data_IF_930595607872
#
_entry.id   IF_930595607872
#
_cell.length_a   1.000
_cell.length_b   1.000
_cell.length_c   1.000
_cell.angle_alpha   90.00
_cell.angle_beta   90.00
_cell.angle_gamma   90.00
#
_symmetry.space_group_name_H-M   'P 1'
#
loop_
_entity.id
_entity.type
_entity.pdbx_description
1 polymer ?
#
# COMPACT_ATOMS: atom_id res chain seq x y z
N UNK A 1 1.00 2.58 -36.33
CA UNK A 1 2.16 1.60 -35.53
C UNK A 1 2.23 2.69 -33.72
N UNK A 2 1.31 2.31 -32.92
CA UNK A 2 1.85 3.02 -31.52
C UNK A 2 3.04 2.98 -31.16
N UNK A 3 4.31 3.75 -30.73
CA UNK A 3 5.24 3.46 -29.98
C UNK A 3 5.17 2.00 -28.94
N UNK A 4 6.08 1.20 -28.90
CA UNK A 4 5.61 0.22 -28.18
C UNK A 4 5.90 1.00 -26.44
N UNK A 5 6.63 2.20 -26.38
CA UNK A 5 6.80 2.61 -25.13
C UNK A 5 5.20 3.38 -24.81
N UNK A 6 4.79 3.95 -25.82
CA UNK A 6 3.26 4.54 -25.36
C UNK A 6 1.87 3.62 -25.42
N UNK A 7 2.22 2.47 -25.98
CA UNK A 7 1.29 1.12 -25.26
C UNK A 7 1.09 0.90 -24.40
N UNK A 8 3.09 1.05 -24.14
CA UNK A 8 3.57 0.46 -22.25
C UNK A 8 2.86 1.97 -21.51
N UNK A 9 3.00 2.93 -21.87
CA UNK A 9 2.38 3.88 -20.77
C UNK A 9 0.67 3.71 -21.03
N UNK A 10 0.11 3.65 -22.05
CA UNK A 10 -1.41 3.16 -21.88
C UNK A 10 -1.72 2.49 -21.46
N UNK A 11 -1.30 1.01 -21.31
CA UNK A 11 -1.23 0.23 -20.23
C UNK A 11 -0.81 0.04 -18.74
N UNK A 12 0.45 1.22 -18.71
CA UNK A 12 0.34 1.33 -17.35
C UNK A 12 -0.65 2.34 -16.51
N UNK A 13 -0.98 2.89 -17.07
CA UNK A 13 -2.40 3.60 -16.75
C UNK A 13 -3.87 2.84 -16.42
N UNK A 14 -3.68 1.96 -16.87
CA UNK A 14 -4.91 1.05 -16.60
C UNK A 14 -5.16 -0.07 -15.64
N UNK A 15 -3.95 -0.23 -14.69
CA UNK A 15 -4.17 -1.04 -13.47
C UNK A 15 -4.90 0.20 -12.36
N UNK A 16 -6.04 -0.56 -12.48
CA UNK A 16 -7.18 -0.11 -11.19
C UNK A 16 -7.29 -0.58 -10.16
N UNK A 17 -6.42 0.50 -9.40
CA UNK A 17 -5.93 0.56 -8.19
C UNK A 17 -7.30 0.63 -6.95
N UNK A 18 -7.54 -0.06 -6.27
CA UNK A 18 -8.59 0.02 -5.24
C UNK A 18 -8.65 1.12 -4.54
N UNK A 19 -9.59 1.40 -4.96
CA UNK A 19 -9.77 2.63 -3.44
C UNK A 19 -10.96 1.99 -2.50
N UNK A 20 -10.27 2.54 -1.32
CA UNK A 20 -11.51 2.53 -0.13
C UNK A 20 -11.56 3.64 0.82
N UNK A 21 -13.04 3.55 1.21
CA UNK A 21 -13.37 5.04 2.04
C UNK A 21 -13.02 4.70 3.15
N UNK A 22 -11.67 4.36 3.73
CA UNK A 22 -11.08 4.28 5.25
C UNK A 22 -10.24 5.30 5.69
N UNK A 23 -10.64 5.62 6.62
CA UNK A 23 -9.70 6.85 7.39
C UNK A 23 -9.04 5.75 8.60
N UNK A 24 -7.72 6.02 8.80
CA UNK A 24 -7.23 5.14 9.71
C UNK A 24 -6.52 6.67 10.83
N UNK A 25 -7.04 6.39 11.57
CA UNK A 25 -6.61 7.25 12.82
C UNK A 25 -5.55 6.83 14.01
N UNK A 26 -4.42 6.21 12.79
CA UNK A 26 -2.95 6.34 13.49
C UNK A 26 -2.96 4.56 13.92
N UNK A 27 -1.53 4.50 14.48
CA UNK A 27 -1.27 3.19 14.67
C UNK A 27 -2.16 2.22 15.36
N UNK A 28 -2.79 2.62 16.11
CA UNK A 28 -3.54 2.59 17.06
C UNK A 28 -5.22 1.76 16.81
N UNK A 29 -5.61 1.71 15.32
CA UNK A 29 -6.51 1.86 15.08
C UNK A 29 -6.82 0.44 14.58
N UNK A 30 -6.96 -0.11 15.34
CA UNK A 30 -7.03 -1.70 14.90
C UNK A 30 -7.84 -2.26 14.21
N UNK A 31 -9.58 -1.64 14.55
CA UNK A 31 -10.01 -1.66 13.65
C UNK A 31 -10.12 -1.27 12.31
N UNK A 32 -9.86 -0.30 11.48
CA UNK A 32 -10.13 0.12 10.38
C UNK A 32 -8.29 -0.69 9.54
N UNK A 33 -7.51 -0.63 10.29
CA UNK A 33 -6.37 -1.35 9.50
C UNK A 33 -6.90 -2.98 9.11
N UNK A 34 -7.09 -3.66 10.01
CA UNK A 34 -7.78 -4.92 9.79
C UNK A 34 -9.11 -5.02 9.01
N UNK A 35 -9.84 -3.77 9.05
CA UNK A 35 -10.79 -4.08 7.69
C UNK A 35 -10.05 -4.06 6.58
N UNK A 36 -8.71 -3.21 6.08
CA UNK A 36 -8.37 -2.71 5.33
C UNK A 36 -7.47 -3.85 5.08
N UNK A 37 -7.13 -4.80 5.56
CA UNK A 37 -6.12 -5.76 5.27
C UNK A 37 -7.21 -6.90 4.93
N UNK A 38 -8.27 -7.22 5.33
CA UNK A 38 -9.26 -8.11 4.95
C UNK A 38 -9.66 -7.63 3.54
N UNK A 39 -9.82 -6.14 3.10
CA UNK A 39 -10.04 -6.33 1.68
C UNK A 39 -9.12 -6.46 1.35
N UNK A 40 -8.09 -6.43 1.22
CA UNK A 40 -6.47 -6.46 0.77
C UNK A 40 -6.36 -8.01 -0.08
N UNK A 41 -6.44 -8.69 1.68
CA UNK A 41 -5.89 -10.37 1.84
C UNK A 41 -7.22 -10.81 2.28
N UNK A 42 -8.25 -11.17 2.07
CA UNK A 42 -9.28 -12.07 2.23
C UNK A 42 -9.41 -13.02 2.86
N UNK A 43 -8.19 -13.93 2.04
CA UNK A 43 -8.03 -15.37 2.81
C UNK A 43 -6.92 -15.25 4.40
N UNK A 44 -6.45 -14.08 4.52
CA UNK A 44 -5.55 -13.81 5.32
C UNK A 44 -6.34 -13.82 7.14
N UNK A 45 -6.01 -15.00 7.84
CA UNK A 45 -6.73 -14.90 9.40
C UNK A 45 -6.07 -13.78 10.20
N UNK A 46 -6.52 -12.88 10.29
CA UNK A 46 -6.51 -11.61 11.11
C UNK A 46 -5.90 -11.60 12.53
N UNK A 47 -5.81 -13.19 12.90
CA UNK A 47 -4.97 -13.81 14.09
C UNK A 47 -3.39 -13.59 14.12
N UNK A 48 -2.84 -13.47 12.68
CA UNK A 48 -1.93 -13.67 12.14
C UNK A 48 -0.97 -12.32 11.90
N UNK A 49 -1.90 -11.71 11.93
CA UNK A 49 -1.16 -9.71 11.10
C UNK A 49 -0.35 -9.20 12.53
N UNK A 50 0.59 -9.20 12.12
CA UNK A 50 2.12 -8.56 12.74
C UNK A 50 2.33 -7.44 12.23
N UNK A 51 1.22 -6.76 13.51
CA UNK A 51 1.62 -5.37 12.66
C UNK A 51 3.12 -4.87 13.62
N UNK A 52 3.73 -4.46 12.73
CA UNK A 52 5.20 -3.42 13.32
C UNK A 52 5.09 -1.75 13.08
N UNK A 53 5.05 -1.25 13.86
CA UNK A 53 5.44 -0.04 13.72
C UNK A 53 6.82 0.30 13.22
N UNK A 54 6.96 0.67 12.17
CA UNK A 54 8.22 0.91 11.55
C UNK A 54 8.78 2.67 12.37
N UNK A 55 7.65 3.16 12.12
CA UNK A 55 8.07 4.94 12.56
C UNK A 55 6.32 6.09 13.17
N UNK A 56 6.95 6.49 14.22
CA UNK A 56 5.86 6.97 14.96
C UNK A 56 6.06 8.78 14.13
N UNK A 57 6.65 9.07 12.94
CA UNK A 57 7.37 10.01 12.80
C UNK A 57 6.01 11.44 12.47
N UNK A 58 6.55 12.61 12.54
CA UNK A 58 5.15 13.62 12.45
C UNK A 58 4.68 13.96 11.09
N UNK A 59 5.12 13.02 10.45
CA UNK A 59 4.97 13.31 8.85
C UNK A 59 4.17 12.22 8.37
N UNK A 60 4.56 10.86 8.67
CA UNK A 60 4.00 9.69 8.53
C UNK A 60 4.23 8.54 9.63
N UNK A 61 3.30 8.18 9.25
CA UNK A 61 2.90 6.77 10.22
C UNK A 61 3.43 5.41 9.47
N UNK A 62 4.01 4.66 9.56
CA UNK A 62 4.37 3.25 8.75
C UNK A 62 4.32 2.10 9.57
N UNK A 63 3.31 0.86 9.01
CA UNK A 63 3.11 -0.08 9.44
C UNK A 63 3.39 -1.10 8.44
N UNK A 64 3.88 -2.32 9.41
CA UNK A 64 4.13 -2.92 8.15
C UNK A 64 3.37 -4.59 9.02
N UNK A 65 3.23 -5.16 7.44
CA UNK A 65 2.00 -6.21 7.57
C UNK A 65 3.00 -7.83 7.29
N UNK A 66 3.40 -8.03 8.33
CA UNK A 66 4.26 -9.26 7.76
C UNK A 66 3.29 -10.09 7.83
N UNK A 67 2.65 -11.14 6.85
CA UNK A 67 2.33 -12.45 6.22
C UNK A 67 2.99 -13.62 6.23
N UNK A 68 4.34 -13.33 6.11
CA UNK A 68 5.15 -14.77 5.02
C UNK A 68 5.39 -15.74 5.84
N UNK A 69 4.79 -15.78 7.39
CA UNK A 69 4.23 -17.03 8.27
C UNK A 69 3.42 -17.85 8.30
N UNK A 70 2.41 -17.52 6.90
CA UNK A 70 1.29 -18.52 6.75
C UNK A 70 1.50 -19.40 5.38
N UNK A 71 1.24 -20.28 6.19
CA UNK A 71 1.11 -21.56 5.04
C UNK A 71 0.26 -21.83 4.09
N UNK A 72 -0.48 -20.54 3.46
CA UNK A 72 -0.98 -20.49 2.26
C UNK A 72 -0.15 -19.94 1.21
N UNK A 73 -0.22 -21.42 0.07
CA UNK A 73 0.38 -21.34 -1.37
C UNK A 73 -0.05 -19.97 -2.12
N UNK A 74 -1.20 -19.60 -1.98
CA UNK A 74 -2.02 -18.05 -2.74
C UNK A 74 -1.18 -17.15 -2.20
N UNK A 75 -1.16 -16.86 -0.59
CA UNK A 75 -0.17 -15.51 -0.15
C UNK A 75 1.37 -15.61 -0.09
N UNK A 76 1.72 -16.71 -0.49
CA UNK A 76 3.13 -16.88 -0.58
C UNK A 76 4.06 -16.14 -1.79
N UNK A 77 3.11 -15.84 -2.75
CA UNK A 77 3.49 -15.00 -3.76
C UNK A 77 3.50 -13.52 -3.70
N UNK A 78 2.83 -13.25 -2.43
CA UNK A 78 2.49 -11.82 -2.31
C UNK A 78 3.63 -11.25 -1.24
N UNK A 79 4.39 -9.99 -1.37
CA UNK A 79 5.18 -9.51 -0.96
C UNK A 79 4.72 -9.18 0.74
N UNK A 80 5.65 -9.17 1.48
CA UNK A 80 4.62 -8.40 2.97
C UNK A 80 4.37 -6.71 2.50
N UNK A 81 3.39 -6.18 3.33
CA UNK A 81 3.11 -4.68 2.80
C UNK A 81 3.31 -3.62 4.12
N UNK A 82 3.65 -2.50 3.64
CA UNK A 82 3.56 -1.34 4.50
C UNK A 82 1.83 -0.48 3.83
N UNK A 83 2.07 -0.14 5.24
CA UNK A 83 0.53 0.90 4.93
C UNK A 83 1.06 2.27 5.88
N UNK A 84 1.42 3.36 4.60
CA UNK A 84 1.53 4.16 5.02
C UNK A 84 0.29 5.18 5.34
N UNK A 85 0.48 6.08 6.77
CA UNK A 85 -0.85 7.15 7.04
C UNK A 85 0.17 8.40 7.12
N UNK A 86 -0.40 9.29 6.29
CA UNK A 86 -0.14 10.71 6.54
C UNK A 86 0.09 10.96 7.95
N UNK A 87 0.62 11.90 8.15
CA UNK A 87 0.35 12.73 9.36
C UNK A 87 -0.32 14.33 9.43
N UNK A 88 -0.36 14.70 10.39
CA UNK A 88 -0.87 16.09 10.02
C UNK A 88 -0.70 17.31 9.61
N UNK A 89 0.58 17.16 9.36
CA UNK A 89 1.10 18.50 9.38
C UNK A 89 2.51 18.64 8.14
N UNK A 90 2.05 17.59 7.30
CA UNK A 90 2.57 17.41 5.87
C UNK A 90 1.96 16.78 4.87
N UNK A 91 0.94 17.57 3.71
CA UNK A 91 1.02 17.64 2.63
C UNK A 91 -0.35 18.38 2.08
N UNK A 92 0.06 19.38 1.28
CA UNK A 92 -0.63 20.05 0.20
C UNK A 92 -1.48 18.76 -0.94
N UNK A 93 -2.66 18.90 -0.80
CA UNK A 93 -3.82 17.78 -1.60
C UNK A 93 -2.62 17.50 -3.09
N UNK A 94 -1.47 18.70 -3.71
CA UNK A 94 -1.07 18.75 -4.94
C UNK A 94 0.02 17.51 -4.59
N UNK A 95 0.72 17.34 -3.24
CA UNK A 95 2.05 16.27 -3.07
C UNK A 95 1.33 15.06 -2.90
N UNK A 96 0.27 14.81 -2.25
CA UNK A 96 -0.50 13.77 -2.64
C UNK A 96 -0.71 13.05 -3.75
N UNK A 97 -1.56 13.51 -4.47
CA UNK A 97 -1.57 13.77 -5.82
C UNK A 97 -0.13 13.17 -6.79
N UNK A 98 0.94 14.01 -7.00
CA UNK A 98 1.96 13.43 -7.46
C UNK A 98 2.63 12.37 -6.74
N UNK A 99 2.62 12.27 -5.52
CA UNK A 99 2.92 11.29 -4.56
C UNK A 99 2.66 9.66 -5.04
N UNK A 100 1.32 9.58 -5.44
CA UNK A 100 0.36 8.34 -5.51
C UNK A 100 0.51 8.36 -7.56
N UNK A 101 1.09 9.34 -8.10
CA UNK A 101 0.88 9.77 -9.90
C UNK A 101 2.86 8.36 -9.87
N UNK A 102 3.88 9.33 -8.96
CA UNK A 102 5.19 8.74 -8.73
C UNK A 102 5.14 7.18 -8.73
N UNK A 103 4.15 6.55 -7.34
CA UNK A 103 4.04 5.23 -7.09
C UNK A 103 3.27 4.52 -8.18
N UNK A 104 2.44 5.27 -8.71
CA UNK A 104 1.49 4.32 -9.76
C UNK A 104 2.79 3.46 -10.90
N UNK A 105 3.70 4.81 -11.22
CA UNK A 105 4.16 4.94 -12.73
C UNK A 105 5.32 4.19 -12.41
N UNK A 106 6.30 4.39 -10.70
CA UNK A 106 7.52 3.24 -10.42
C UNK A 106 6.77 2.35 -10.04
N UNK A 107 6.08 1.80 -9.50
CA UNK A 107 5.82 0.10 -8.71
C UNK A 107 5.29 -0.92 -9.20
N UNK A 108 5.76 -0.48 -11.03
CA UNK A 108 5.60 -1.71 -11.64
C UNK A 108 6.29 -2.05 -12.71
N UNK A 109 8.32 -1.58 -12.02
CA UNK A 109 9.50 -2.17 -12.08
C UNK A 109 10.05 -2.99 -10.94
N UNK A 110 10.11 -4.67 -11.38
CA UNK A 110 10.73 -5.58 -10.46
C UNK A 110 11.20 -5.44 -9.39
N UNK A 111 11.50 -4.27 -9.17
CA UNK A 111 12.88 -3.57 -7.95
C UNK A 111 12.27 -2.40 -7.48
N UNK A 112 10.82 -2.35 -7.71
CA UNK A 112 10.44 -0.89 -6.98
C UNK A 112 9.33 -1.61 -6.00
N UNK A 113 8.78 -0.25 -5.08
CA UNK A 113 7.48 -0.82 -3.95
C UNK A 113 5.95 -0.77 -5.52
N UNK A 114 5.10 -1.90 -5.44
CA UNK A 114 4.20 -2.26 -5.76
C UNK A 114 2.97 -1.40 -5.44
N UNK A 115 1.88 -0.83 -5.26
CA UNK A 115 0.89 -0.20 -5.06
C UNK A 115 -0.25 -1.11 -4.86
N UNK A 116 -0.96 -1.37 -3.48
CA UNK A 116 -1.89 -2.02 -3.41
C UNK A 116 -3.19 -2.00 -2.95
N UNK A 117 -3.40 -0.52 -2.50
CA UNK A 117 -4.42 0.69 -2.38
C UNK A 117 -4.27 1.39 -1.64
N UNK A 118 -5.45 2.33 -1.91
CA UNK A 118 -5.34 3.84 -1.30
C UNK A 118 -6.13 4.11 -0.19
N UNK A 119 -6.56 4.90 0.38
CA UNK A 119 -7.48 5.03 1.33
C UNK A 119 -7.69 6.51 1.58
N UNK A 120 -8.15 6.83 2.68
CA UNK A 120 -8.84 8.60 2.72
C UNK A 120 -7.78 9.17 3.30
N UNK A 121 -6.75 8.49 4.14
CA UNK A 121 -5.37 9.42 4.62
C UNK A 121 -4.11 8.84 4.60
N UNK A 122 -3.83 7.55 3.52
CA UNK A 122 -2.83 7.07 3.18
C UNK A 122 -3.03 6.04 1.60
N UNK A 123 -2.10 5.04 1.93
CA UNK A 123 -2.01 3.88 0.97
C UNK A 123 -1.31 2.84 1.72
N UNK A 124 -1.52 1.59 0.71
CA UNK A 124 -0.31 0.45 0.76
C UNK A 124 -0.03 -0.13 -0.07
N UNK A 125 1.31 -0.53 -0.29
CA UNK A 125 2.58 -0.58 -1.18
C UNK A 125 3.09 -2.06 -0.31
N UNK A 126 4.31 -2.67 -1.45
CA UNK A 126 4.48 -3.84 -0.87
C UNK A 126 6.15 -2.91 -0.48
N UNK A 127 6.35 -4.24 0.71
CA UNK A 127 7.36 -4.05 1.62
C UNK A 127 8.50 -4.92 1.07
N UNK A 128 9.81 -4.00 0.09
CA UNK A 128 11.06 -4.69 0.32
C UNK A 128 12.07 -4.51 0.90
N UNK A 129 12.51 -5.06 1.22
CA UNK A 129 13.72 -5.64 2.06
C UNK A 129 15.19 -4.90 1.47
N UNK A 130 15.59 -4.05 2.04
CA UNK A 130 16.79 -3.07 1.55
C UNK A 130 17.95 -3.77 2.24
#
# INVERSE_FOLDING_TARGET
MIPEELQMIQTIMEVNIPIFNITIHGINDHVNVQKLITFLLPEYETKNIVVKVLNKGYSNQLILIDHKKQYSTSLSSIPSLIIRIYGNLTTSLIDRTNEMKYMKVVGKFKDFQQLYGIFNNGFVYSYIDG
#
